data_IF_563316578560
#
_entry.id   IF_563316578560
#
_cell.length_a   1.000
_cell.length_b   1.000
_cell.length_c   1.000
_cell.angle_alpha   90.00
_cell.angle_beta   90.00
_cell.angle_gamma   90.00
#
_symmetry.space_group_name_H-M   'P 1'
#
loop_
_entity.id
_entity.type
_entity.pdbx_description
1 polymer ?
#
# COMPACT_ATOMS: atom_id res chain seq x y z
N UNK A 1 6.98 -5.38 2.99
CA UNK A 1 6.86 -3.88 3.44
C UNK A 1 5.34 -3.41 4.18
N UNK A 2 5.27 -2.19 4.66
CA UNK A 2 4.31 -1.57 4.76
C UNK A 2 3.64 -0.53 4.35
N UNK A 3 2.50 0.00 3.99
CA UNK A 3 2.17 1.20 3.77
C UNK A 3 1.37 2.36 4.56
N UNK A 4 1.51 2.93 4.78
CA UNK A 4 1.15 4.14 5.64
C UNK A 4 0.53 5.73 4.34
N UNK A 5 -0.81 6.12 4.81
CA UNK A 5 -1.21 7.08 3.50
C UNK A 5 -2.12 8.02 4.79
N UNK A 6 -1.24 8.68 5.68
CA UNK A 6 -1.91 9.87 6.54
C UNK A 6 -2.84 10.42 6.50
N UNK A 7 -3.37 10.88 5.27
CA UNK A 7 -4.90 11.34 4.58
C UNK A 7 -5.92 10.59 4.44
N UNK A 8 -5.86 9.09 5.07
CA UNK A 8 -6.96 8.15 5.21
C UNK A 8 -7.02 7.53 6.40
N UNK A 9 -7.75 7.34 6.85
CA UNK A 9 -7.88 6.32 8.19
C UNK A 9 -7.46 5.31 8.64
N UNK A 10 -7.87 4.62 7.81
CA UNK A 10 -7.76 2.70 7.84
C UNK A 10 -6.14 2.37 6.76
N UNK A 11 -5.00 3.11 6.37
CA UNK A 11 -4.08 2.95 5.74
C UNK A 11 -2.88 3.76 6.87
N UNK A 12 -3.15 2.88 8.08
CA UNK A 12 -1.57 3.25 8.63
C UNK A 12 -0.86 2.07 9.15
N UNK A 13 0.47 2.18 8.24
CA UNK A 13 1.32 0.86 8.76
C UNK A 13 0.61 -0.62 8.31
N UNK A 14 0.18 -0.33 7.17
CA UNK A 14 -0.87 -1.93 6.52
C UNK A 14 0.33 -2.52 6.00
N UNK A 15 0.24 -4.20 6.03
CA UNK A 15 1.45 -5.45 5.19
C UNK A 15 1.11 -4.74 3.91
N UNK A 16 1.99 -5.02 3.19
CA UNK A 16 2.33 -4.90 1.78
C UNK A 16 3.21 -6.29 1.12
N UNK A 17 2.43 -6.75 0.88
CA UNK A 17 3.08 -8.36 0.36
C UNK A 17 3.32 -8.62 -1.13
N UNK A 18 4.81 -9.16 -2.09
CA UNK A 18 4.56 -8.59 -3.07
C UNK A 18 4.28 -10.28 -3.66
N UNK A 19 3.20 -9.73 -5.22
CA UNK A 19 2.58 -11.16 -5.17
C UNK A 19 2.23 -10.60 -6.74
N UNK A 20 1.60 -11.91 -7.58
CA UNK A 20 0.71 -11.52 -8.52
C UNK A 20 -0.37 -11.24 -8.48
N UNK A 21 -0.98 -10.34 -9.61
CA UNK A 21 -2.08 -9.05 -9.35
C UNK A 21 -3.50 -10.11 -8.71
N UNK A 22 -3.67 -11.62 -8.80
CA UNK A 22 -4.28 -12.34 -8.44
C UNK A 22 -4.46 -13.45 -7.37
N UNK A 23 -3.59 -12.84 -6.41
CA UNK A 23 -3.05 -13.36 -5.43
C UNK A 23 -3.92 -13.40 -3.96
N UNK A 24 -5.38 -13.85 -3.93
CA UNK A 24 -6.22 -13.60 -3.03
C UNK A 24 -5.89 -13.41 -1.28
N UNK A 25 -4.79 -14.12 -0.94
CA UNK A 25 -3.97 -14.35 0.40
C UNK A 25 -3.56 -13.01 0.79
N UNK A 26 -2.80 -12.20 -0.12
CA UNK A 26 -2.12 -11.18 -0.02
C UNK A 26 -3.48 -9.98 -0.14
N UNK A 27 -4.47 -9.56 -1.23
CA UNK A 27 -5.25 -8.75 -0.82
C UNK A 27 -6.01 -8.74 0.19
N UNK A 28 -6.65 -10.15 0.79
CA UNK A 28 -7.63 -10.52 1.86
C UNK A 28 -6.48 -9.99 3.15
N UNK A 29 -5.18 -9.79 3.27
CA UNK A 29 -4.47 -9.58 4.92
C UNK A 29 -3.60 -8.89 4.29
N UNK A 30 -4.37 -7.18 3.61
CA UNK A 30 -3.24 -6.21 3.59
C UNK A 30 -3.90 -5.57 2.25
N UNK A 31 -1.99 -5.30 1.60
CA UNK A 31 -2.34 -4.64 0.49
C UNK A 31 -1.45 -5.61 -0.42
N UNK A 32 -1.14 -5.37 -1.66
CA UNK A 32 -0.67 -6.38 -2.83
C UNK A 32 0.56 -5.06 -3.50
N UNK A 33 2.40 -5.19 -3.23
CA UNK A 33 3.16 -4.57 -4.34
C UNK A 33 3.05 -5.82 -5.97
N UNK A 34 2.62 -5.56 -6.80
CA UNK A 34 2.44 -5.99 -7.80
C UNK A 34 4.11 -7.04 -8.37
N UNK A 35 4.18 -7.96 -8.65
CA UNK A 35 5.09 -8.76 -8.69
C UNK A 35 5.46 -8.18 -10.34
N UNK A 36 6.91 -7.85 -10.78
CA UNK A 36 7.59 -7.85 -12.05
C UNK A 36 7.16 -5.95 -12.02
N UNK A 37 6.64 -5.35 -11.37
CA UNK A 37 6.98 -3.72 -11.04
C UNK A 37 8.13 -2.96 -10.44
N UNK A 38 8.85 -2.44 -10.38
CA UNK A 38 9.71 -2.04 -9.41
C UNK A 38 9.82 -1.64 -7.75
N UNK A 39 10.60 -1.75 -7.16
CA UNK A 39 10.92 -1.37 -5.42
C UNK A 39 10.73 0.01 -5.36
N UNK A 40 10.67 0.23 -4.07
CA UNK A 40 10.70 1.66 -3.51
C UNK A 40 12.28 1.91 -3.51
N UNK A 41 12.82 1.24 -3.39
CA UNK A 41 14.62 1.54 -3.19
C UNK A 41 14.95 1.33 -4.41
N UNK A 42 14.74 1.12 -5.51
CA UNK A 42 15.09 1.51 -7.12
C UNK A 42 14.59 2.81 -7.48
N UNK A 43 15.83 3.17 -7.84
CA UNK A 43 16.10 4.80 -8.56
C UNK A 43 15.30 4.44 -9.49
N UNK A 44 14.25 5.95 -9.62
CA UNK A 44 13.37 6.18 -10.69
C UNK A 44 12.08 5.50 -11.39
N UNK A 45 12.12 4.18 -10.21
CA UNK A 45 10.99 3.07 -10.25
C UNK A 45 9.67 3.61 -10.25
N UNK A 46 8.75 2.87 -11.24
CA UNK A 46 7.17 2.82 -10.67
C UNK A 46 6.75 1.29 -9.93
N UNK A 47 6.19 2.06 -8.51
CA UNK A 47 5.82 0.87 -7.45
C UNK A 47 4.45 0.71 -7.93
N UNK A 48 3.86 -0.16 -7.66
CA UNK A 48 2.85 -0.33 -7.74
C UNK A 48 2.27 -1.27 -6.55
N UNK A 49 0.88 -0.74 -6.08
CA UNK A 49 0.60 -1.24 -5.07
C UNK A 49 -1.22 -1.39 -5.47
N UNK A 50 -1.31 -2.44 -4.98
CA UNK A 50 -2.95 -2.82 -4.92
C UNK A 50 -3.53 -2.81 -3.44
N UNK A 51 -4.59 -3.09 -3.37
CA UNK A 51 -5.43 -2.93 -2.11
C UNK A 51 -7.09 -2.90 -2.34
N UNK A 52 -7.77 -3.81 -0.89
CA UNK A 52 -9.29 -3.26 -1.33
C UNK A 52 -10.07 -1.71 -1.07
N UNK A 53 -10.76 -1.58 -1.73
CA UNK A 53 -11.87 -0.45 -1.30
C UNK A 53 -12.29 -0.84 0.22
N UNK A 54 -13.34 -1.73 0.03
CA UNK A 54 -14.00 -2.06 1.50
C UNK A 54 -13.29 -3.44 2.08
N UNK A 55 -12.94 -4.24 1.60
CA UNK A 55 -11.63 -5.40 2.51
C UNK A 55 -12.85 -6.59 2.74
N UNK A 56 -12.33 -7.09 3.50
CA UNK A 56 -12.65 -8.03 4.16
C UNK A 56 -13.02 -7.87 6.00
N UNK A 57 -14.13 -7.82 6.39
CA UNK A 57 -14.04 -7.57 7.79
C UNK A 57 -13.40 -8.70 8.64
N UNK A 58 -12.14 -7.63 9.88
CA UNK A 58 -11.48 -8.45 10.87
C UNK A 58 -10.55 -8.82 9.99
N UNK A 59 -9.48 -8.06 9.16
CA UNK A 59 -8.36 -8.26 8.31
C UNK A 59 -7.73 -7.17 8.24
N UNK A 60 -6.28 -6.78 7.66
CA UNK A 60 -5.40 -5.92 7.52
C UNK A 60 -6.31 -4.85 5.91
N UNK A 61 -7.05 -5.89 5.29
CA UNK A 61 -7.43 -5.16 3.83
C UNK A 61 -8.86 -4.70 4.75
N UNK A 62 -9.61 -4.54 5.61
CA UNK A 62 -10.33 -3.64 5.57
C UNK A 62 -10.52 -2.60 5.68
N UNK A 63 -11.16 -1.79 5.04
CA UNK A 63 -11.00 0.28 4.50
C UNK A 63 -10.06 0.36 3.79
N UNK A 64 -8.95 -0.50 3.77
CA UNK A 64 -7.48 0.31 3.64
C UNK A 64 -7.90 1.38 2.17
N UNK A 65 -8.51 1.24 1.38
CA UNK A 65 -8.65 1.96 0.19
C UNK A 65 -9.68 2.68 0.32
N UNK A 66 -10.65 2.78 1.17
CA UNK A 66 -11.90 3.30 1.56
C UNK A 66 -11.46 5.33 1.47
N UNK A 67 -10.59 5.38 2.02
CA UNK A 67 -10.65 7.06 1.91
C UNK A 67 -9.94 7.18 0.50
N UNK A 68 -9.51 6.48 -0.62
CA UNK A 68 -8.85 7.17 -1.48
C UNK A 68 -9.24 8.27 -2.12
N UNK A 69 -10.98 8.16 -2.58
CA UNK A 69 -11.24 9.56 -3.01
C UNK A 69 -10.72 10.85 -1.72
N UNK A 70 -10.12 10.55 -1.00
CA UNK A 70 -9.84 11.88 -0.50
C UNK A 70 -7.99 12.15 -0.18
N UNK A 71 -7.57 11.57 -1.10
CA UNK A 71 -6.03 11.47 -1.22
C UNK A 71 -6.01 12.27 -2.55
N UNK A 72 -5.40 13.64 -2.53
CA UNK A 72 -5.09 14.57 -2.88
C UNK A 72 -3.23 15.38 -3.18
N UNK A 73 -3.44 16.20 -4.14
CA UNK A 73 -2.05 16.72 -4.52
C UNK A 73 -1.42 16.56 -3.44
N UNK A 74 -0.05 16.68 -3.17
CA UNK A 74 0.77 17.43 -2.27
C UNK A 74 0.63 16.39 -0.84
N UNK A 75 -0.23 15.37 -0.90
CA UNK A 75 -0.31 14.17 0.17
C UNK A 75 0.36 13.55 0.35
N UNK A 76 1.01 12.65 1.13
CA UNK A 76 1.82 11.93 1.19
C UNK A 76 1.61 10.32 1.09
N UNK A 77 1.93 9.60 0.46
CA UNK A 77 2.03 7.93 0.78
C UNK A 77 3.51 7.57 1.09
N UNK A 78 3.94 6.34 1.87
CA UNK A 78 4.90 6.36 3.11
C UNK A 78 4.93 4.42 3.02
N UNK A 79 5.92 4.01 1.94
CA UNK A 79 6.68 3.18 2.04
C UNK A 79 7.46 2.71 2.85
N UNK A 80 7.40 1.64 4.15
CA UNK A 80 8.33 1.28 4.77
C UNK A 80 8.82 -0.08 4.64
N UNK A 81 10.06 0.08 4.60
CA UNK A 81 10.92 -1.43 4.21
C UNK A 81 10.84 -2.50 5.36
N UNK A 82 11.48 -3.66 5.35
CA UNK A 82 11.92 -4.33 6.63
C UNK A 82 12.82 -3.99 7.49
N UNK A 83 13.93 -2.97 7.16
CA UNK A 83 15.20 -2.35 7.56
C UNK A 83 14.73 -1.14 7.87
N UNK A 84 13.25 -0.53 7.93
CA UNK A 84 12.67 0.59 8.33
C UNK A 84 13.24 1.60 7.69
N UNK A 85 13.66 1.81 6.71
CA UNK A 85 13.59 2.97 5.74
C UNK A 85 12.37 3.23 5.03
N UNK A 86 12.75 4.77 5.00
CA UNK A 86 10.91 5.12 4.27
C UNK A 86 11.20 5.42 3.07
N UNK A 87 10.73 5.11 2.00
CA UNK A 87 10.29 5.84 1.02
C UNK A 87 8.76 6.64 1.17
N UNK A 88 9.13 7.89 1.05
CA UNK A 88 8.08 9.12 0.93
C UNK A 88 7.65 9.84 -0.60
N UNK A 89 6.52 9.18 -1.27
CA UNK A 89 5.64 10.14 -2.11
C UNK A 89 4.73 11.42 -1.81
N UNK A 90 4.33 11.66 -2.96
CA UNK A 90 3.66 12.91 -2.72
C UNK A 90 2.76 12.72 -4.50
N UNK A 91 1.44 12.80 -4.17
CA UNK A 91 0.40 13.07 -5.38
C UNK A 91 0.60 14.10 -5.79
#
# INVERSE_FOLDING_TARGET
MKLSIPSMRHAENVPVYTAAAYNKPALRNGTLHLEGTGFPWQREANVYIAGHRLGYPRTESFLVFWDLNRLRMGRKVVLTDSEGERYIYRV
#
